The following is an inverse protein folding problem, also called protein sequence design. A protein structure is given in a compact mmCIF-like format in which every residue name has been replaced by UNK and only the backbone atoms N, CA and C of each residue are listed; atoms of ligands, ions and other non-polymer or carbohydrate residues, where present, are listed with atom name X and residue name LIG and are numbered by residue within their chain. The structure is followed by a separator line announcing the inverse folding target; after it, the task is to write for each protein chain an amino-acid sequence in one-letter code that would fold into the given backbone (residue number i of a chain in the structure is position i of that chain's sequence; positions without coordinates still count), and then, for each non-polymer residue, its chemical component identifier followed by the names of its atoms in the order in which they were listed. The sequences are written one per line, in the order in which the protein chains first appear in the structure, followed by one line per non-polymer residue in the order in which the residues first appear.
data_IF_646507863088
#
_entry.id   IF_646507863088
#
_cell.length_a   1.000
_cell.length_b   1.000
_cell.length_c   1.000
_cell.angle_alpha   90.00
_cell.angle_beta   90.00
_cell.angle_gamma   90.00
#
_symmetry.space_group_name_H-M   'P 1'
#
loop_
_entity.id
_entity.type
_entity.pdbx_description
1 polymer ?
#
# COMPACT_ATOMS: atom_id res chain seq x y z
N UNK A 1 -8.73 11.54 26.48
CA UNK A 1 -7.95 11.54 26.06
C UNK A 1 -7.33 10.39 25.20
N UNK A 2 -8.35 9.49 25.37
CA UNK A 2 -7.96 7.95 24.08
C UNK A 2 -8.96 8.28 22.86
N UNK A 3 -9.99 9.24 23.08
CA UNK A 3 -10.49 9.47 21.71
C UNK A 3 -9.37 10.33 20.62
N UNK A 4 -8.51 11.27 21.44
CA UNK A 4 -7.26 12.03 20.40
C UNK A 4 -6.57 11.23 20.13
N UNK A 5 -5.92 10.92 20.97
CA UNK A 5 -5.10 9.67 20.54
C UNK A 5 -5.13 8.40 19.41
N UNK A 6 -5.97 7.76 19.35
CA UNK A 6 -6.77 7.05 18.71
C UNK A 6 -7.03 7.83 17.36
N UNK A 7 -7.60 9.02 17.20
CA UNK A 7 -7.95 9.80 15.82
C UNK A 7 -6.29 10.28 15.60
N UNK A 8 -4.83 10.52 16.14
CA UNK A 8 -4.00 10.91 16.23
C UNK A 8 -3.23 8.98 15.31
N UNK A 9 -3.96 8.03 15.77
CA UNK A 9 -3.47 7.23 15.19
C UNK A 9 -3.97 6.66 13.70
N UNK A 10 -5.25 6.81 13.81
CA UNK A 10 -5.99 6.75 12.35
C UNK A 10 -5.04 7.33 11.51
N UNK A 11 -4.93 8.70 11.63
CA UNK A 11 -4.54 9.98 11.07
C UNK A 11 -3.11 9.43 10.77
N UNK A 12 -1.78 9.34 11.30
CA UNK A 12 -0.93 8.73 10.81
C UNK A 12 -0.68 7.08 10.06
N UNK A 13 -1.67 6.24 10.73
CA UNK A 13 -2.13 5.04 9.65
C UNK A 13 -2.23 5.54 8.39
N UNK A 14 -3.37 6.36 8.39
CA UNK A 14 -3.55 7.13 6.91
C UNK A 14 -2.55 7.36 6.22
N UNK A 15 -1.65 8.54 6.53
CA UNK A 15 -0.39 9.12 6.39
C UNK A 15 0.41 7.92 5.83
N UNK A 16 0.99 6.77 6.20
CA UNK A 16 1.73 5.75 6.34
C UNK A 16 1.36 5.38 5.18
N UNK A 17 -0.10 4.59 4.78
CA UNK A 17 -0.39 3.98 3.94
C UNK A 17 -0.64 5.04 2.68
N UNK A 18 -0.83 6.42 2.62
CA UNK A 18 -0.61 7.38 1.64
C UNK A 18 1.01 7.55 1.27
N UNK A 19 1.74 7.23 1.88
CA UNK A 19 3.56 7.37 1.87
C UNK A 19 4.22 6.71 0.34
N UNK A 20 3.43 5.29 0.26
CA UNK A 20 4.03 4.93 -0.30
C UNK A 20 4.38 3.24 0.18
N UNK A 21 4.90 2.15 -0.61
CA UNK A 21 6.11 1.16 -0.55
C UNK A 21 6.87 1.08 -1.35
N UNK A 22 7.95 0.21 -0.92
CA UNK A 22 8.54 -0.21 -1.58
C UNK A 22 8.98 -1.67 -2.20
N UNK A 23 8.88 -2.32 -3.37
CA UNK A 23 9.03 -3.68 -3.84
C UNK A 23 10.09 -3.60 -4.74
N UNK A 24 10.42 -5.21 -4.86
CA UNK A 24 11.47 -5.10 -5.94
C UNK A 24 11.01 -5.81 -7.04
N UNK A 25 11.46 -5.18 -8.10
CA UNK A 25 11.56 -6.00 -9.79
C UNK A 25 12.25 -6.51 -10.53
N UNK A 26 12.88 -7.65 -10.58
CA UNK A 26 13.82 -8.14 -11.25
C UNK A 26 15.08 -8.20 -10.37
N UNK A 27 14.92 -8.02 -9.07
CA UNK A 27 16.57 -7.91 -7.86
C UNK A 27 16.09 -6.51 -7.74
N UNK A 28 16.03 -5.11 -7.86
CA UNK A 28 15.84 -3.95 -8.03
C UNK A 28 14.67 -3.64 -7.19
N UNK A 29 15.39 -2.87 -5.97
CA UNK A 29 13.98 -2.04 -5.70
C UNK A 29 13.53 -0.56 -5.79
N UNK A 30 12.24 -0.70 -5.77
CA UNK A 30 11.82 0.63 -6.30
C UNK A 30 11.05 0.85 -5.16
N UNK A 31 10.65 2.28 -5.46
CA UNK A 31 9.45 2.69 -4.78
C UNK A 31 8.18 3.18 -5.57
N UNK A 32 6.79 2.53 -5.09
CA UNK A 32 6.10 3.35 -5.53
C UNK A 32 4.81 4.03 -5.18
N UNK A 33 3.92 5.09 -5.41
CA UNK A 33 3.24 5.97 -4.81
C UNK A 33 1.84 5.26 -4.49
N UNK A 34 1.15 5.77 -3.29
CA UNK A 34 0.43 5.20 -3.26
C UNK A 34 -0.62 5.87 -2.28
N UNK A 35 -1.22 7.11 -2.73
CA UNK A 35 -1.88 8.00 -2.59
C UNK A 35 -3.83 7.45 -3.02
N UNK A 36 -4.39 8.22 -2.30
CA UNK A 36 -5.92 7.89 -2.43
C UNK A 36 -6.11 7.83 -3.86
N UNK A 37 -5.78 8.73 -4.86
CA UNK A 37 -5.92 8.12 -6.18
C UNK A 37 -4.81 6.63 -7.05
N UNK A 38 -3.70 6.82 -6.20
CA UNK A 38 -3.07 5.72 -6.50
C UNK A 38 -3.82 4.22 -6.31
N UNK A 39 -4.06 4.10 -4.95
CA UNK A 39 -5.02 3.29 -4.56
C UNK A 39 -6.36 2.56 -5.22
N UNK A 40 -6.95 3.31 -5.98
CA UNK A 40 -8.06 2.95 -7.18
C UNK A 40 -7.26 2.74 -8.16
N UNK A 41 -6.33 3.45 -8.21
CA UNK A 41 -5.62 2.80 -10.02
C UNK A 41 -4.90 1.33 -10.27
N UNK A 42 -4.31 1.42 -8.24
CA UNK A 42 -3.76 -0.16 -8.42
C UNK A 42 -4.93 -1.16 -8.22
N UNK A 43 -6.36 -0.55 -7.86
CA UNK A 43 -7.24 -1.91 -7.64
C UNK A 43 -7.76 -1.91 -9.36
N UNK A 44 -8.35 -0.92 -9.58
CA UNK A 44 -8.82 -0.99 -11.20
C UNK A 44 -8.19 -2.06 -11.83
N UNK A 45 -6.50 -1.76 -12.01
CA UNK A 45 -5.68 -2.21 -12.95
C UNK A 45 -5.91 -3.73 -12.38
N UNK A 46 -5.84 -4.40 -11.11
CA UNK A 46 -5.73 -5.35 -10.53
C UNK A 46 -6.85 -6.23 -11.52
N UNK A 47 -8.24 -5.69 -11.09
CA UNK A 47 -9.35 -6.42 -11.86
C UNK A 47 -8.67 -6.31 -13.08
N UNK A 48 -8.12 -5.59 -13.76
CA UNK A 48 -8.29 -5.79 -15.24
C UNK A 48 -7.29 -7.04 -15.71
N UNK A 49 -6.54 -7.14 -14.83
CA UNK A 49 -5.47 -8.35 -14.77
C UNK A 49 -5.97 -9.77 -14.12
N UNK A 50 -6.93 -9.59 -13.30
CA UNK A 50 -7.27 -11.01 -12.94
C UNK A 50 -8.85 -11.00 -14.16
N UNK A 51 -9.48 -10.12 -14.95
CA UNK A 51 -10.18 -10.49 -15.86
C UNK A 51 -9.25 -11.33 -17.14
N UNK A 52 -8.52 -10.25 -17.71
CA UNK A 52 -7.51 -10.96 -18.50
C UNK A 52 -6.91 -12.32 -18.16
N UNK A 53 -6.77 -12.85 -17.11
CA UNK A 53 -6.08 -14.08 -16.83
C UNK A 53 -7.49 -15.12 -16.74
N UNK A 54 -8.70 -14.68 -16.27
CA UNK A 54 -9.85 -15.43 -16.81
C UNK A 54 -9.63 -15.61 -18.43
N UNK A 55 -9.30 -14.91 -19.09
CA UNK A 55 -9.24 -15.45 -20.86
C UNK A 55 -10.54 -14.01 -21.32
N UNK A 56 -10.62 -12.97 -20.88
CA UNK A 56 -11.78 -12.32 -21.12
C UNK A 56 -10.65 -11.83 -22.68
N UNK A 57 -11.23 -11.57 -23.45
CA UNK A 57 -11.05 -10.83 -24.87
C UNK A 57 -10.69 -9.63 -24.97
N UNK A 58 -10.69 -8.60 -25.62
CA UNK A 58 -10.00 -7.49 -25.77
C UNK A 58 -9.19 -6.76 -24.73
N UNK A 59 -8.53 -7.71 -23.84
CA UNK A 59 -7.92 -6.82 -22.26
C UNK A 59 -6.20 -6.65 -23.11
N UNK A 60 -5.95 -5.41 -22.44
CA UNK A 60 -4.13 -5.19 -22.93
C UNK A 60 -3.48 -6.62 -22.29
N UNK A 61 -1.90 -7.00 -23.13
CA UNK A 61 -1.34 -7.72 -22.83
C UNK A 61 -0.34 -7.30 -21.87
N UNK A 62 -0.20 -5.67 -21.23
CA UNK A 62 0.92 -5.62 -20.09
C UNK A 62 0.35 -4.17 -19.74
N UNK A 63 0.49 -3.50 -18.80
CA UNK A 63 0.68 -2.46 -18.21
C UNK A 63 1.74 -1.73 -18.06
N UNK A 64 1.54 -0.05 -18.27
CA UNK A 64 3.28 0.11 -17.48
C UNK A 64 2.87 0.62 -16.12
N UNK A 65 3.89 0.86 -15.56
CA UNK A 65 3.01 1.48 -14.13
C UNK A 65 3.94 2.19 -13.97
N UNK A 66 4.47 3.65 -13.13
CA UNK A 66 5.36 4.65 -12.46
C UNK A 66 5.95 3.58 -11.27
N UNK A 67 7.33 3.93 -11.24
CA UNK A 67 8.52 3.51 -10.07
C UNK A 67 8.96 4.29 -10.10
N UNK A 68 10.30 4.57 -8.86
CA UNK A 68 10.59 5.40 -8.32
C UNK A 68 12.05 4.67 -8.09
N UNK A 69 13.20 5.06 -8.25
CA UNK A 69 14.28 4.65 -8.16
C UNK A 69 14.92 4.88 -6.39
N UNK A 70 15.69 3.52 -5.95
CA UNK A 70 16.05 3.61 -4.50
C UNK A 70 17.61 3.75 -4.45
N UNK A 71 18.43 4.56 -3.55
CA UNK A 71 18.03 5.92 -3.73
C UNK A 71 17.64 6.83 -4.74
N UNK A 72 17.44 7.92 -4.61
CA UNK A 72 17.26 9.11 -5.63
C UNK A 72 15.80 9.25 -6.36
N UNK A 73 14.85 8.68 -6.19
CA UNK A 73 13.85 8.65 -6.07
C UNK A 73 13.56 9.35 -7.98
N UNK A 74 14.00 9.00 -8.81
CA UNK A 74 14.34 8.96 -9.78
C UNK A 74 12.57 8.25 -10.69
N UNK A 75 12.04 8.66 -12.00
CA UNK A 75 11.20 8.03 -12.74
C UNK A 75 11.76 6.83 -13.16
N UNK A 76 11.17 5.76 -13.25
CA UNK A 76 10.88 4.84 -14.06
C UNK A 76 9.86 4.13 -14.42
N UNK A 77 9.54 4.01 -15.80
CA UNK A 77 7.98 3.42 -15.96
C UNK A 77 8.63 1.88 -16.40
N UNK A 78 8.09 0.98 -15.71
CA UNK A 78 8.26 -0.20 -15.52
C UNK A 78 6.66 -1.36 -16.65
N UNK A 79 6.84 -2.37 -17.20
CA UNK A 79 6.01 -3.01 -17.62
C UNK A 79 5.57 -4.30 -16.99
N UNK A 80 4.47 -4.45 -16.99
CA UNK A 80 4.78 -5.77 -15.94
C UNK A 80 3.04 -6.19 -16.92
N UNK A 81 3.58 -7.85 -17.32
CA UNK A 81 1.99 -8.40 -17.47
C UNK A 81 1.02 -8.60 -16.03
N UNK A 82 -0.03 -9.50 -16.64
CA UNK A 82 -0.96 -9.81 -15.53
C UNK A 82 -0.89 -10.19 -14.39
N UNK A 83 0.00 -11.40 -14.45
CA UNK A 83 0.59 -12.29 -13.13
C UNK A 83 1.57 -11.02 -12.59
N UNK A 84 2.25 -10.06 -13.39
CA UNK A 84 3.62 -9.67 -12.56
C UNK A 84 2.98 -8.40 -12.24
N UNK A 85 2.06 -7.77 -12.52
CA UNK A 85 1.49 -6.77 -11.56
C UNK A 85 0.66 -7.19 -10.56
N UNK A 86 -0.18 -8.11 -10.48
CA UNK A 86 -0.72 -9.03 -9.48
C UNK A 86 0.11 -9.38 -8.62
N UNK A 87 1.29 -10.04 -8.62
CA UNK A 87 2.06 -10.11 -7.36
C UNK A 87 2.76 -8.38 -7.15
N UNK A 88 2.57 -7.63 -7.76
CA UNK A 88 3.37 -6.39 -7.56
C UNK A 88 1.99 -5.60 -6.12
N UNK A 89 0.81 -6.21 -7.09
CA UNK A 89 -0.26 -5.70 -6.44
C UNK A 89 -0.56 -6.77 -4.60
N UNK A 90 -0.63 -7.86 -5.33
CA UNK A 90 -0.28 -8.79 -3.55
C UNK A 90 0.64 -8.60 -2.46
N UNK A 91 2.03 -8.11 -3.14
CA UNK A 91 2.56 -8.11 -2.30
C UNK A 91 3.54 -7.39 -1.79
N UNK A 92 2.81 -6.11 -2.96
CA UNK A 92 3.37 -4.42 -2.76
C UNK A 92 2.56 -3.96 -2.09
N UNK A 93 1.49 -3.36 -3.04
CA UNK A 93 0.20 -2.75 -2.24
C UNK A 93 -0.60 -3.02 -1.58
N UNK A 94 -1.17 -4.51 -1.35
CA UNK A 94 -2.19 -5.04 -0.13
C UNK A 94 -1.06 -5.08 1.15
N UNK A 95 0.03 -5.75 1.03
CA UNK A 95 1.02 -6.07 1.85
C UNK A 95 1.19 -4.55 2.97
N UNK A 96 1.54 -3.85 2.37
CA UNK A 96 1.62 -2.60 2.58
C UNK A 96 0.42 -2.02 3.51
N UNK A 97 -0.51 -1.68 2.74
CA UNK A 97 -2.03 -1.18 2.88
C UNK A 97 -2.17 -2.32 4.52
N UNK A 98 -2.33 -3.36 4.18
CA UNK A 98 -2.92 -4.74 5.15
C UNK A 98 -2.26 -4.05 6.35
N UNK A 99 -1.13 -4.34 6.20
CA UNK A 99 0.18 -4.14 7.20
C UNK A 99 0.13 -3.11 8.13
N UNK A 100 -0.43 -2.05 7.17
CA UNK A 100 -0.43 -0.73 8.07
C UNK A 100 -1.49 -0.45 9.08
N UNK A 101 -2.41 -0.88 8.30
CA UNK A 101 -3.77 -1.03 8.90
C UNK A 101 -4.26 -1.96 10.34
N UNK A 102 -3.51 -2.76 10.59
CA UNK A 102 -2.99 -4.07 11.49
C UNK A 102 -2.43 -3.65 12.51
N UNK A 103 -1.57 -2.40 12.11
CA UNK A 103 -0.01 -2.20 12.83
C UNK A 103 -1.23 -1.13 13.75
N UNK A 104 -1.74 -0.15 12.92
CA UNK A 104 -2.67 1.04 13.71
C UNK A 104 -3.56 0.57 14.42
N UNK A 105 -4.63 -0.80 14.30
CA UNK A 105 -5.52 -1.14 14.93
C UNK A 105 -4.52 -1.62 16.21
N UNK A 106 -3.58 -2.14 16.05
CA UNK A 106 -2.91 -3.00 17.34
C UNK A 106 -2.52 -1.44 18.11
N UNK A 107 -2.32 -0.62 17.71
CA UNK A 107 -1.82 0.78 18.72
C UNK A 107 -3.54 0.83 19.04
N UNK A 108 -4.45 1.33 18.23
CA UNK A 108 -5.56 1.46 19.18
C UNK A 108 -6.14 0.78 20.16
N UNK A 109 -6.04 -0.64 20.32
CA UNK A 109 -6.26 -1.81 21.24
C UNK A 109 -4.97 -1.40 22.58
N UNK A 110 -3.87 -0.74 22.06
CA UNK A 110 -2.87 -0.65 23.42
C UNK A 110 -3.81 0.70 23.77
N UNK A 111 -4.28 1.60 23.75
CA UNK A 111 -5.27 2.59 23.58
C UNK A 111 -6.06 2.17 25.05
N UNK A 112 -7.10 1.83 24.24
CA UNK A 112 -7.97 0.90 25.23
C UNK A 112 -7.97 0.26 26.27
N UNK A 113 -6.41 -0.50 25.89
CA UNK A 113 -6.01 -1.29 27.65
C UNK A 113 -5.77 -0.39 28.56
N UNK A 114 -5.41 1.16 28.45
CA UNK A 114 -4.20 1.90 29.18
C UNK A 114 -5.24 2.36 30.20
N UNK A 115 -4.66 1.98 31.25
CA UNK A 115 -4.98 2.11 32.59
C UNK A 115 -4.59 3.74 32.51
N UNK A 116 -3.52 4.38 32.57
CA UNK A 116 -3.05 6.09 32.38
C UNK A 116 -2.58 6.85 31.64
N UNK A 117 -2.68 7.70 32.02
CA UNK A 117 -2.27 9.39 30.51
C UNK A 117 -1.02 9.05 29.76
N UNK A 118 -0.38 7.99 30.78
CA UNK A 118 1.12 8.47 30.05
C UNK A 118 1.35 6.78 28.89
N UNK A 119 0.16 6.15 29.76
CA UNK A 119 0.12 4.45 28.91
C UNK A 119 -0.65 4.69 27.70
N UNK A 120 -1.43 6.01 27.55
CA UNK A 120 -2.02 6.54 26.56
C UNK A 120 -1.20 6.86 25.45
N UNK A 121 -0.66 7.92 25.99
CA UNK A 121 0.47 8.66 25.37
C UNK A 121 1.26 7.75 24.31
N UNK A 122 1.85 6.59 25.27
CA UNK A 122 3.17 5.56 24.78
C UNK A 122 2.83 4.95 23.56
N UNK A 123 1.14 4.95 23.47
CA UNK A 123 0.82 3.82 22.60
C UNK A 123 1.13 4.28 21.05
#
# INVERSE_FOLDING_TARGET
MKAAKAAQIDAETSAAIASGFNYAVDGVAYHFSYDTFDQQNFADTANVCMMKQSGMPGLPDSVTWNAYTVPGGELERLTFDASGFLALYAGGAMRHKNGTMQRGGERKAVVEAAATAEEVEAA
#
